data_IF_683186160898
#
_entry.id   IF_683186160898
#
_cell.length_a   1.000
_cell.length_b   1.000
_cell.length_c   1.000
_cell.angle_alpha   90.00
_cell.angle_beta   90.00
_cell.angle_gamma   90.00
#
_symmetry.space_group_name_H-M   'P 1'
#
loop_
_entity.id
_entity.type
_entity.pdbx_description
1 polymer ?
#
# COMPACT_ATOMS: atom_id res chain seq x y z
N UNK A 1 14.86 7.90 -0.69
CA UNK A 1 14.73 8.21 -1.62
C UNK A 1 13.49 9.14 -2.61
N UNK A 2 14.22 9.62 -3.75
CA UNK A 2 13.35 10.39 -4.05
C UNK A 2 11.84 9.89 -5.15
N UNK A 3 10.47 9.93 -5.01
CA UNK A 3 9.70 9.72 -6.04
C UNK A 3 10.17 9.02 -6.88
N UNK A 4 10.81 9.96 -7.86
CA UNK A 4 11.18 9.92 -9.33
C UNK A 4 12.34 8.62 -9.25
N UNK A 5 13.20 8.74 -8.31
CA UNK A 5 14.16 7.93 -8.66
C UNK A 5 13.63 6.40 -8.00
N UNK A 6 12.66 6.30 -7.44
CA UNK A 6 12.18 4.79 -7.32
C UNK A 6 11.37 4.63 -8.67
N UNK A 7 10.60 5.06 -8.81
CA UNK A 7 9.79 4.55 -10.02
C UNK A 7 10.81 4.60 -11.78
N UNK A 8 11.79 5.04 -11.38
CA UNK A 8 12.73 4.68 -12.31
C UNK A 8 13.34 3.74 -12.15
N UNK A 9 13.72 3.21 -10.95
CA UNK A 9 14.12 1.74 -10.29
C UNK A 9 13.30 0.92 -10.86
N UNK A 10 11.42 1.11 -10.30
CA UNK A 10 10.75 -0.08 -10.48
C UNK A 10 10.83 -0.28 -12.34
N UNK A 11 10.63 0.89 -13.13
CA UNK A 11 10.80 0.58 -14.39
C UNK A 11 12.10 -0.33 -15.27
N UNK A 12 12.72 0.04 -14.31
CA UNK A 12 14.47 -0.64 -14.60
C UNK A 12 14.02 -2.24 -14.34
N UNK A 13 13.73 -2.63 -12.94
CA UNK A 13 13.86 -3.53 -12.17
C UNK A 13 12.64 -4.65 -13.15
N UNK A 14 11.16 -3.78 -13.94
CA UNK A 14 10.41 -4.59 -14.60
C UNK A 14 10.61 -4.73 -15.81
N UNK A 15 11.95 -3.89 -16.50
CA UNK A 15 12.09 -3.60 -17.95
C UNK A 15 10.89 -3.07 -18.74
N UNK A 16 10.56 -2.36 -17.96
CA UNK A 16 9.12 -1.59 -18.38
C UNK A 16 9.51 -0.16 -19.05
N UNK A 17 9.05 -0.08 -20.19
CA UNK A 17 9.71 1.47 -20.83
C UNK A 17 8.44 2.45 -20.01
N UNK A 18 9.02 4.31 -20.34
CA UNK A 18 7.41 5.16 -20.02
C UNK A 18 6.48 5.21 -20.74
N UNK A 19 7.21 4.52 -21.77
CA UNK A 19 5.81 4.67 -22.79
C UNK A 19 5.13 3.06 -22.94
N UNK A 20 5.48 2.46 -22.69
CA UNK A 20 4.60 1.00 -22.44
C UNK A 20 3.61 1.17 -20.90
N UNK A 21 4.31 1.57 -20.24
CA UNK A 21 3.88 2.55 -18.81
C UNK A 21 2.42 3.74 -18.83
N UNK A 22 2.91 4.32 -19.67
CA UNK A 22 1.57 5.42 -19.97
C UNK A 22 0.38 4.53 -20.83
N UNK A 23 0.40 4.26 -22.12
CA UNK A 23 -0.41 3.00 -22.73
C UNK A 23 -1.43 1.99 -21.99
N UNK A 24 -0.74 1.35 -20.69
CA UNK A 24 -1.45 0.56 -20.24
C UNK A 24 -1.99 1.06 -19.04
N UNK A 25 -1.28 2.33 -18.18
CA UNK A 25 -1.93 2.82 -16.98
C UNK A 25 -2.74 4.07 -17.46
N UNK A 26 -2.94 4.17 -18.56
CA UNK A 26 -3.57 5.45 -19.18
C UNK A 26 -3.62 6.87 -18.85
N UNK A 27 -2.12 6.72 -18.17
CA UNK A 27 -1.60 7.95 -17.55
C UNK A 27 -1.20 8.52 -18.51
N UNK A 28 -1.09 9.89 -19.10
CA UNK A 28 -0.24 10.70 -19.92
C UNK A 28 1.08 10.72 -20.18
N UNK A 29 1.62 10.05 -21.06
CA UNK A 29 3.30 9.75 -21.25
C UNK A 29 4.09 11.61 -20.10
N UNK A 30 3.55 12.42 -20.79
CA UNK A 30 3.59 13.56 -21.05
C UNK A 30 3.98 13.96 -18.68
N UNK A 31 2.36 13.58 -18.17
CA UNK A 31 2.51 13.70 -16.54
C UNK A 31 3.50 12.83 -16.28
N UNK A 32 3.93 11.39 -16.83
CA UNK A 32 5.33 10.68 -16.77
C UNK A 32 6.60 11.11 -16.49
N UNK A 33 7.05 11.78 -17.44
CA UNK A 33 8.01 12.30 -17.56
C UNK A 33 8.27 13.63 -16.76
N UNK A 34 6.99 14.53 -16.17
CA UNK A 34 7.25 15.28 -15.43
C UNK A 34 7.43 14.92 -13.93
N UNK A 35 7.09 13.34 -13.68
CA UNK A 35 7.12 13.07 -12.38
C UNK A 35 8.51 12.67 -12.36
N UNK A 36 9.01 12.22 -13.13
CA UNK A 36 10.10 11.60 -13.65
C UNK A 36 11.69 12.82 -13.52
N UNK A 37 11.07 13.91 -13.92
CA UNK A 37 11.69 15.38 -13.79
C UNK A 37 11.87 15.56 -12.21
N UNK A 38 10.68 15.16 -11.05
CA UNK A 38 11.10 15.57 -9.36
C UNK A 38 9.49 16.56 -9.73
N UNK A 39 8.40 16.19 -10.62
CA UNK A 39 7.59 17.27 -10.22
C UNK A 39 6.58 16.11 -9.41
N UNK A 40 5.73 16.38 -7.96
CA UNK A 40 5.00 15.69 -7.68
C UNK A 40 3.37 15.39 -8.20
N UNK A 41 3.23 14.32 -7.82
CA UNK A 41 1.64 13.87 -8.66
C UNK A 41 0.91 14.67 -7.78
N UNK A 42 -0.31 15.67 -8.57
CA UNK A 42 -1.50 15.86 -8.66
C UNK A 42 -2.66 15.45 -8.08
N UNK A 43 -2.85 14.82 -9.32
CA UNK A 43 -4.43 13.96 -9.32
C UNK A 43 -3.52 12.59 -8.84
N UNK A 44 -4.36 12.13 -8.01
CA UNK A 44 -4.44 11.09 -7.02
C UNK A 44 -4.92 9.61 -7.81
N UNK A 45 -6.01 9.65 -8.79
CA UNK A 45 -6.19 8.56 -9.83
C UNK A 45 -5.28 7.87 -10.72
N UNK A 46 -4.31 9.02 -11.07
CA UNK A 46 -3.19 8.80 -11.77
C UNK A 46 -2.21 7.56 -10.75
N UNK A 47 -1.95 7.91 -9.72
CA UNK A 47 -0.85 7.52 -9.03
C UNK A 47 -1.82 6.17 -8.87
N UNK A 48 -2.58 5.92 -8.54
CA UNK A 48 -4.06 4.40 -8.06
C UNK A 48 -3.53 3.76 -8.92
N UNK A 49 -3.88 4.14 -10.50
CA UNK A 49 -3.77 3.39 -12.00
C UNK A 49 -2.03 2.96 -12.04
N UNK A 50 -1.41 3.17 -11.55
CA UNK A 50 -0.14 3.60 -11.60
C UNK A 50 0.32 1.89 -10.50
N UNK A 51 0.05 2.25 -9.28
CA UNK A 51 0.09 1.56 -8.36
C UNK A 51 -0.69 0.09 -8.54
N UNK A 52 -1.90 0.61 -8.93
CA UNK A 52 -2.32 -1.09 -9.63
C UNK A 52 -1.73 -1.91 -10.96
N UNK A 53 -1.30 -1.01 -11.57
CA UNK A 53 -0.42 -1.64 -12.66
C UNK A 53 0.77 -2.36 -12.62
N UNK A 54 1.88 -1.37 -10.94
CA UNK A 54 2.52 -2.03 -10.46
C UNK A 54 2.84 -2.77 -9.78
N UNK A 55 1.97 -3.25 -9.81
CA UNK A 55 1.63 -4.13 -7.90
C UNK A 55 1.89 -3.62 -6.87
N UNK A 56 2.02 -2.21 -6.54
CA UNK A 56 2.84 -1.70 -5.66
C UNK A 56 2.10 -1.04 -4.43
N UNK A 57 2.59 -0.56 -3.38
CA UNK A 57 1.34 0.30 -2.81
C UNK A 57 1.69 2.20 -2.76
N UNK A 58 0.95 3.02 -2.80
CA UNK A 58 1.37 4.48 -2.78
C UNK A 58 2.95 4.55 -1.89
N UNK A 59 2.84 4.04 -0.90
CA UNK A 59 3.93 3.98 0.07
C UNK A 59 5.25 3.61 -0.41
N UNK A 60 5.03 2.28 -0.89
CA UNK A 60 6.50 1.67 -1.47
C UNK A 60 6.36 2.82 -2.80
N UNK A 61 5.81 3.14 -3.47
CA UNK A 61 5.91 4.02 -4.91
C UNK A 61 6.82 5.73 -4.42
N UNK A 62 6.40 6.21 -3.39
CA UNK A 62 7.39 6.85 -2.62
C UNK A 62 8.71 6.98 -1.75
N UNK A 63 9.21 5.59 -1.95
CA UNK A 63 10.25 5.06 -0.97
C UNK A 63 10.37 4.63 0.36
N UNK A 64 8.96 4.72 0.76
CA UNK A 64 8.75 4.35 1.84
C UNK A 64 8.42 3.24 2.56
N UNK A 65 9.74 2.42 3.32
CA UNK A 65 9.17 1.21 3.86
C UNK A 65 7.70 0.48 3.89
N UNK A 66 7.37 -0.45 3.80
CA UNK A 66 6.22 -1.06 4.13
C UNK A 66 6.59 -0.72 5.66
N UNK A 67 5.62 -0.41 6.24
CA UNK A 67 5.54 -0.56 7.44
C UNK A 67 5.14 -2.13 7.81
N UNK A 68 5.60 -2.75 8.57
CA UNK A 68 5.61 -4.10 8.64
C UNK A 68 4.23 -4.10 9.85
N UNK A 69 3.09 -3.61 9.48
CA UNK A 69 2.35 -3.97 10.25
C UNK A 69 2.22 -5.50 11.10
N UNK A 70 2.26 -5.24 12.21
CA UNK A 70 2.34 -6.17 13.32
C UNK A 70 1.43 -7.04 12.93
N UNK A 71 2.19 -8.74 12.98
CA UNK A 71 1.34 -8.89 12.52
C UNK A 71 -0.32 -9.22 12.37
N UNK A 72 -1.06 -8.50 11.66
CA UNK A 72 -2.54 -8.67 11.74
C UNK A 72 -3.15 -9.84 11.78
N UNK A 73 -2.71 -10.43 11.02
CA UNK A 73 -2.87 -12.10 11.22
C UNK A 73 -2.77 -12.74 12.16
N UNK A 74 -3.47 -12.34 13.54
CA UNK A 74 -3.78 -13.79 14.61
C UNK A 74 -4.30 -14.22 13.21
N UNK A 75 -4.82 -15.49 13.08
CA UNK A 75 -5.62 -16.60 12.58
C UNK A 75 -6.72 -16.39 13.75
N UNK A 76 -7.87 -15.69 13.18
CA UNK A 76 -8.84 -15.82 14.35
C UNK A 76 -9.07 -17.21 14.88
N UNK A 77 -9.02 -18.31 14.94
CA UNK A 77 -8.92 -19.66 15.20
C UNK A 77 -7.62 -19.77 16.14
N UNK A 78 -6.62 -19.29 15.46
CA UNK A 78 -5.50 -19.32 17.06
C UNK A 78 -5.76 -18.31 18.05
N UNK A 79 -6.82 -17.23 18.01
CA UNK A 79 -6.86 -16.43 18.82
C UNK A 79 -8.10 -17.29 20.31
N UNK A 80 -8.94 -18.02 19.64
CA UNK A 80 -9.99 -19.06 20.63
C UNK A 80 -8.51 -19.81 21.05
N UNK A 81 -7.95 -20.57 20.32
CA UNK A 81 -7.42 -21.45 20.96
C UNK A 81 -5.74 -21.01 22.23
N UNK A 82 -5.41 -19.73 21.80
CA UNK A 82 -4.19 -18.77 22.88
C UNK A 82 -5.00 -18.16 24.25
N UNK A 83 -6.44 -18.28 24.06
CA UNK A 83 -7.42 -17.68 25.04
C UNK A 83 -7.59 -19.27 25.94
N UNK A 84 -8.13 -19.94 25.22
CA UNK A 84 -8.04 -21.99 25.86
C UNK A 84 -6.36 -21.98 26.69
N UNK A 85 -5.37 -21.90 26.07
CA UNK A 85 -4.51 -22.39 26.48
C UNK A 85 -3.82 -21.36 27.26
N UNK A 86 -4.90 -20.39 28.28
CA UNK A 86 -4.46 -19.36 29.06
C UNK A 86 -2.80 -18.35 29.09
N UNK A 87 -2.73 -17.93 27.93
CA UNK A 87 -1.83 -16.94 27.76
C UNK A 87 -2.40 -15.75 27.55
N UNK A 88 -3.44 -15.46 28.06
CA UNK A 88 -4.35 -13.90 27.77
C UNK A 88 -5.18 -14.31 28.95
N UNK A 89 -5.51 -12.91 29.63
CA UNK A 89 -6.55 -12.63 30.66
C UNK A 89 -7.60 -11.58 30.15
N UNK A 90 -9.20 -12.39 30.30
CA UNK A 90 -10.24 -11.49 29.88
C UNK A 90 -10.81 -10.73 30.69
N UNK A 91 -10.81 -9.69 30.42
CA UNK A 91 -11.72 -8.97 31.14
C UNK A 91 -12.96 -8.10 30.88
N UNK A 92 -14.01 -8.93 31.36
CA UNK A 92 -15.50 -9.08 30.77
C UNK A 92 -16.11 -7.91 31.53
N UNK A 93 -16.82 -6.95 30.89
CA UNK A 93 -17.64 -5.82 31.74
C UNK A 93 -19.36 -5.80 30.70
N UNK A 94 -20.37 -5.73 32.47
CA UNK A 94 -21.39 -5.59 31.55
C UNK A 94 -21.82 -5.13 30.59
N UNK A 95 -22.77 -5.46 29.81
CA UNK A 95 -23.13 -4.82 28.65
C UNK A 95 -24.39 -3.93 29.04
N UNK A 96 -24.29 -2.52 29.16
CA UNK A 96 -25.34 -1.35 29.83
C UNK A 96 -26.61 -1.99 28.66
N UNK A 97 -27.07 -2.38 29.45
CA UNK A 97 -28.91 -2.57 28.05
C UNK A 97 -29.20 -0.97 27.40
N UNK A 98 -29.17 -1.20 26.83
CA UNK A 98 -29.37 0.57 26.19
C UNK A 98 -31.41 0.34 26.04
N UNK A 99 -31.39 1.32 26.76
CA UNK A 99 -32.84 1.31 27.36
C UNK A 99 -34.03 1.30 26.29
N UNK A 100 -34.96 0.41 26.51
CA UNK A 100 -36.11 0.58 25.54
C UNK A 100 -36.94 1.89 25.75
#
# INVERSE_FOLDING_TARGET
MSFANNLRRLLTDRKMSVAALSQQSGVPIKTLYHWLSGQQPRKMDHLFKICDLLDVSVEELFGRPKRASAPSSLPQSSLQEELNAGLYEIVLRPASPRGK
#
